data_IF_049045350711
#
_entry.id   IF_049045350711
#
_cell.length_a   1.000
_cell.length_b   1.000
_cell.length_c   1.000
_cell.angle_alpha   90.00
_cell.angle_beta   90.00
_cell.angle_gamma   90.00
#
_symmetry.space_group_name_H-M   'P 1'
#
loop_
_entity.id
_entity.type
_entity.pdbx_description
1 polymer ?
#
# COMPACT_ATOMS: atom_id res chain seq x y z
N UNK A 1 -57.13 -9.81 -34.66
CA UNK A 1 -56.08 -9.95 -34.52
C UNK A 1 -55.15 -8.73 -33.74
N UNK A 2 -54.67 -8.80 -32.40
CA UNK A 2 -54.32 -7.25 -31.68
C UNK A 2 -52.53 -7.85 -31.43
N UNK A 3 -51.32 -7.52 -32.55
CA UNK A 3 -50.33 -7.48 -31.84
C UNK A 3 -50.10 -6.64 -30.94
N UNK A 4 -49.52 -7.12 -29.81
CA UNK A 4 -48.96 -6.44 -28.44
C UNK A 4 -47.49 -6.15 -29.08
N UNK A 5 -47.11 -4.77 -28.83
CA UNK A 5 -45.42 -4.36 -29.28
C UNK A 5 -44.96 -4.23 -27.59
N UNK A 6 -44.10 -5.02 -27.08
CA UNK A 6 -43.87 -4.65 -25.96
C UNK A 6 -42.50 -3.93 -25.95
N UNK A 7 -42.51 -1.91 -25.82
CA UNK A 7 -41.18 -1.46 -25.52
C UNK A 7 -40.80 -1.87 -24.02
N UNK A 8 -39.82 -2.32 -24.37
CA UNK A 8 -38.07 -3.03 -23.46
C UNK A 8 -37.49 -1.11 -22.96
N UNK A 9 -37.98 -0.72 -22.14
CA UNK A 9 -37.57 0.45 -21.27
C UNK A 9 -36.14 0.25 -20.79
N UNK A 10 -35.04 0.38 -21.50
CA UNK A 10 -33.65 0.25 -20.97
C UNK A 10 -33.19 1.21 -20.19
N UNK A 11 -33.37 1.10 -18.51
CA UNK A 11 -32.59 2.10 -17.75
C UNK A 11 -31.03 1.85 -18.04
N UNK A 12 -30.52 3.16 -18.60
CA UNK A 12 -29.36 3.50 -18.64
C UNK A 12 -28.86 4.05 -17.21
N UNK A 13 -28.52 3.33 -16.76
CA UNK A 13 -27.24 3.63 -15.62
C UNK A 13 -26.29 4.39 -15.75
N UNK A 14 -26.42 5.60 -15.63
CA UNK A 14 -25.43 7.10 -15.52
C UNK A 14 -24.70 6.55 -14.35
N UNK A 15 -23.56 6.10 -14.34
CA UNK A 15 -22.53 5.78 -13.63
C UNK A 15 -22.11 7.22 -13.08
N UNK A 16 -22.37 7.96 -12.26
CA UNK A 16 -22.06 9.10 -11.50
C UNK A 16 -20.31 9.09 -11.15
N UNK A 17 -19.80 9.95 -11.94
CA UNK A 17 -17.96 10.45 -11.65
C UNK A 17 -18.23 10.23 -9.98
N UNK A 18 -17.70 9.63 -9.33
CA UNK A 18 -17.33 9.49 -7.70
C UNK A 18 -16.61 10.97 -8.24
N UNK A 19 -17.34 12.14 -7.38
CA UNK A 19 -16.23 13.00 -7.17
C UNK A 19 -15.09 13.39 -5.77
N UNK A 20 -14.06 13.23 -6.55
CA UNK A 20 -12.55 13.51 -5.35
C UNK A 20 -12.84 14.24 -4.31
N UNK A 21 -13.03 13.75 -3.38
CA UNK A 21 -13.16 14.56 -1.76
C UNK A 21 -11.98 15.56 -2.04
N UNK A 22 -12.31 16.74 -1.72
CA UNK A 22 -10.75 18.08 -1.76
C UNK A 22 -10.62 17.86 -0.59
N UNK A 23 -9.91 17.73 0.01
CA UNK A 23 -9.14 17.91 1.72
C UNK A 23 -8.51 18.93 1.36
N UNK A 24 -8.73 19.90 2.42
CA UNK A 24 -8.33 21.21 2.78
C UNK A 24 -6.80 21.38 3.78
N UNK A 25 -6.32 21.80 3.76
CA UNK A 25 -4.89 21.68 5.34
C UNK A 25 -5.02 23.50 4.94
N UNK A 26 -5.08 23.79 6.70
CA UNK A 26 -4.96 25.46 6.93
C UNK A 26 -4.10 25.49 8.57
N UNK A 27 -3.74 26.29 8.67
CA UNK A 27 -3.39 26.52 10.21
C UNK A 27 -3.94 27.39 10.80
N UNK A 28 -3.98 27.11 12.08
CA UNK A 28 -5.20 28.07 12.50
C UNK A 28 -4.70 28.93 13.72
N UNK A 29 -4.79 29.62 14.43
CA UNK A 29 -4.39 31.07 15.39
C UNK A 29 -3.10 30.48 15.73
N UNK A 30 -3.72 29.08 16.49
CA UNK A 30 -2.74 28.69 17.73
C UNK A 30 -1.81 28.00 17.47
N UNK A 31 -1.37 28.03 15.68
CA UNK A 31 -0.28 27.25 14.91
C UNK A 31 -1.17 25.66 14.80
N UNK A 32 -1.99 25.22 15.18
CA UNK A 32 -2.88 24.05 14.92
C UNK A 32 -3.05 23.67 13.61
N UNK A 33 -2.63 22.72 13.18
CA UNK A 33 -2.61 22.25 11.37
C UNK A 33 -3.64 21.21 11.45
N UNK A 34 -4.55 21.99 10.96
CA UNK A 34 -5.96 21.56 10.64
C UNK A 34 -6.49 20.48 8.77
N UNK A 35 -6.88 19.44 9.18
CA UNK A 35 -7.57 19.46 7.58
C UNK A 35 -8.96 19.44 7.80
N UNK A 36 -9.45 20.03 6.61
CA UNK A 36 -11.23 19.61 6.46
C UNK A 36 -11.71 19.64 4.65
N UNK A 37 -13.05 19.00 5.04
CA UNK A 37 -13.74 18.47 3.46
C UNK A 37 -14.08 20.36 3.29
N UNK A 38 -14.27 21.34 4.49
CA UNK A 38 -14.35 22.34 4.04
C UNK A 38 -13.37 23.41 3.61
N UNK A 39 -13.43 24.30 2.57
CA UNK A 39 -12.47 25.19 2.52
C UNK A 39 -12.74 26.46 3.65
N UNK A 40 -11.47 26.69 4.34
CA UNK A 40 -11.35 27.93 5.33
C UNK A 40 -10.37 28.96 4.47
N UNK A 41 -10.37 30.12 5.18
CA UNK A 41 -9.49 31.24 4.63
C UNK A 41 -7.73 30.96 4.91
N UNK A 42 -7.65 30.93 3.88
CA UNK A 42 -6.14 30.67 3.69
C UNK A 42 -5.96 28.74 3.51
N UNK A 43 -6.34 28.33 3.54
CA UNK A 43 -6.96 26.81 3.36
C UNK A 43 -6.28 26.23 1.99
N UNK A 44 -5.05 25.83 2.09
CA UNK A 44 -4.33 25.07 0.59
C UNK A 44 -5.15 23.81 0.42
N UNK A 45 -5.30 23.39 -1.06
CA UNK A 45 -5.88 22.18 -1.01
C UNK A 45 -4.46 20.80 -0.88
N UNK A 46 -5.05 20.28 -0.09
CA UNK A 46 -4.49 18.73 0.62
C UNK A 46 -4.78 17.92 -0.34
N UNK A 47 -3.77 17.32 -1.74
CA UNK A 47 -3.71 16.13 -2.12
C UNK A 47 -2.90 15.30 -1.62
N UNK A 48 -3.59 14.39 -0.91
CA UNK A 48 -3.29 13.06 -0.69
C UNK A 48 -2.20 12.71 -1.99
N UNK A 49 -0.69 12.36 -1.51
CA UNK A 49 -0.53 11.56 -2.39
C UNK A 49 -0.70 10.39 -1.47
N UNK A 50 -1.39 9.76 -2.21
CA UNK A 50 -1.42 7.93 -1.75
C UNK A 50 -0.02 7.36 -1.62
N UNK A 51 0.94 8.11 -0.90
CA UNK A 51 2.61 7.36 -0.52
C UNK A 51 2.02 7.18 0.95
N UNK A 52 1.16 5.72 0.51
CA UNK A 52 1.77 4.92 1.84
C UNK A 52 2.80 4.23 1.17
N UNK A 53 3.98 5.02 1.47
CA UNK A 53 5.48 5.29 0.73
C UNK A 53 6.21 4.21 1.39
N UNK A 54 6.07 3.28 0.69
CA UNK A 54 7.09 2.12 1.11
C UNK A 54 7.93 2.46 -0.34
N UNK A 55 9.37 3.12 0.12
CA UNK A 55 10.47 3.34 -1.30
C UNK A 55 10.88 1.75 -1.34
N UNK A 56 10.19 1.19 -2.20
CA UNK A 56 10.38 -0.29 -2.88
C UNK A 56 11.15 -0.04 -4.11
N UNK A 57 11.45 1.50 -4.34
CA UNK A 57 12.05 1.95 -5.71
C UNK A 57 13.77 1.58 -5.68
N UNK A 58 14.15 1.24 -4.02
CA UNK A 58 15.84 1.03 -3.74
C UNK A 58 15.16 -0.20 -3.81
N UNK A 59 14.59 -1.06 -4.02
CA UNK A 59 14.55 -2.74 -3.46
C UNK A 59 14.68 -3.49 -4.52
N UNK A 60 13.67 -2.89 -5.98
CA UNK A 60 13.50 -3.16 -7.16
C UNK A 60 13.69 -2.59 -8.13
N UNK A 61 15.09 -3.03 -8.63
CA UNK A 61 15.71 -2.47 -9.35
C UNK A 61 15.94 -2.74 -11.16
N UNK A 62 15.78 -2.41 -11.77
CA UNK A 62 16.03 -2.85 -13.48
C UNK A 62 17.51 -2.60 -13.48
N UNK A 63 18.51 -3.17 -14.15
CA UNK A 63 19.92 -3.24 -14.14
C UNK A 63 20.45 -3.49 -15.96
N UNK A 64 21.01 -3.06 -16.45
CA UNK A 64 21.23 -3.10 -17.43
C UNK A 64 22.72 -3.61 -17.66
N UNK A 65 23.39 -5.20 -18.15
CA UNK A 65 24.85 -5.34 -18.46
C UNK A 65 24.82 -5.11 -19.61
N UNK A 66 25.94 -4.62 -19.78
CA UNK A 66 26.76 -4.33 -21.28
C UNK A 66 27.67 -5.80 -21.53
N UNK A 67 27.47 -5.99 -22.85
CA UNK A 67 28.67 -7.03 -23.36
C UNK A 67 28.97 -7.19 -24.79
N UNK A 68 29.87 -7.38 -25.17
CA UNK A 68 30.47 -7.49 -26.55
C UNK A 68 29.68 -7.45 -27.81
N UNK A 69 28.16 -8.23 -27.43
CA UNK A 69 27.03 -8.43 -28.61
C UNK A 69 25.63 -7.49 -27.99
N UNK A 70 25.80 -6.71 -27.32
CA UNK A 70 24.51 -5.77 -27.00
C UNK A 70 24.48 -5.85 -25.52
N UNK A 71 23.12 -5.51 -24.79
CA UNK A 71 22.97 -5.33 -23.70
C UNK A 71 21.47 -6.57 -22.60
N UNK A 72 21.74 -6.72 -21.47
CA UNK A 72 21.25 -7.81 -21.13
C UNK A 72 20.45 -7.19 -20.24
N UNK A 73 18.87 -7.14 -19.83
CA UNK A 73 18.18 -6.55 -19.07
C UNK A 73 17.84 -7.52 -17.78
N UNK A 74 18.25 -7.19 -16.47
CA UNK A 74 17.64 -8.00 -15.06
C UNK A 74 17.46 -6.93 -14.64
N UNK A 75 16.16 -7.56 -14.11
CA UNK A 75 15.32 -6.89 -12.38
C UNK A 75 15.64 -8.29 -11.45
N UNK A 76 15.89 -7.45 -10.20
CA UNK A 76 16.71 -7.32 -8.74
C UNK A 76 15.66 -7.69 -7.96
N UNK A 77 14.89 -7.92 -7.04
CA UNK A 77 14.34 -7.77 -5.82
C UNK A 77 15.23 -8.54 -4.71
N UNK A 78 15.35 -7.09 -3.61
CA UNK A 78 15.90 -7.15 -2.93
C UNK A 78 15.31 -7.20 -1.31
N UNK A 79 13.88 -7.67 -1.94
CA UNK A 79 12.60 -7.88 -0.67
C UNK A 79 12.93 -9.13 -0.29
N UNK A 80 12.03 -9.48 1.16
CA UNK A 80 12.00 -10.70 1.50
C UNK A 80 10.41 -11.22 1.37
N UNK A 81 9.75 -10.52 -0.13
CA UNK A 81 8.82 -10.86 -0.69
C UNK A 81 8.90 -10.86 -2.26
N UNK A 82 7.90 -12.02 -2.61
CA UNK A 82 7.13 -11.93 -3.91
C UNK A 82 6.68 -10.29 -4.53
N UNK A 83 7.32 -9.71 -6.00
CA UNK A 83 6.90 -8.72 -6.22
C UNK A 83 6.49 -8.95 -7.89
N UNK A 84 5.68 -8.07 -7.92
CA UNK A 84 4.84 -8.18 -9.05
C UNK A 84 5.24 -7.31 -10.21
N UNK A 85 6.06 -7.69 -11.17
CA UNK A 85 6.59 -6.69 -11.97
C UNK A 85 5.95 -6.89 -13.69
N UNK A 86 6.01 -5.51 -14.09
CA UNK A 86 6.04 -5.10 -15.71
C UNK A 86 6.83 -4.31 -16.23
N UNK A 87 7.58 -4.90 -16.82
CA UNK A 87 8.59 -4.58 -18.07
C UNK A 87 8.00 -4.04 -19.70
N UNK A 88 7.88 -2.39 -19.79
CA UNK A 88 7.91 -2.25 -21.17
C UNK A 88 9.05 -1.92 -21.87
N UNK A 89 9.71 -1.95 -23.01
CA UNK A 89 10.24 -1.02 -23.83
C UNK A 89 9.39 0.23 -24.82
N UNK A 90 10.32 1.10 -24.84
CA UNK A 90 9.29 2.07 -25.92
C UNK A 90 10.19 2.75 -26.40
N UNK A 91 10.64 3.32 -27.65
CA UNK A 91 11.11 3.79 -29.09
C UNK A 91 12.57 2.68 -29.38
N UNK A 92 12.27 1.95 -29.19
CA UNK A 92 12.77 1.24 -29.69
C UNK A 92 13.44 0.87 -31.15
N UNK A 93 15.06 0.85 -31.25
CA UNK A 93 15.70 1.45 -32.69
C UNK A 93 16.93 0.65 -32.54
N UNK A 94 17.04 -0.01 -33.86
CA UNK A 94 18.21 -0.77 -34.11
C UNK A 94 18.62 -2.00 -32.50
N UNK A 95 17.37 -2.59 -32.21
CA UNK A 95 17.59 -3.59 -31.04
C UNK A 95 16.98 -4.65 -31.76
N UNK A 96 17.43 -6.13 -31.87
CA UNK A 96 16.82 -7.29 -31.82
C UNK A 96 16.89 -8.09 -30.26
N UNK A 97 15.87 -8.47 -30.38
CA UNK A 97 15.32 -9.38 -29.24
C UNK A 97 14.71 -8.19 -27.99
N UNK A 98 14.17 -7.32 -28.62
CA UNK A 98 13.46 -6.74 -27.68
C UNK A 98 11.92 -6.93 -28.20
N UNK A 99 11.43 -7.22 -26.58
CA UNK A 99 10.09 -8.08 -26.95
C UNK A 99 8.87 -6.66 -27.04
N UNK A 100 8.05 -7.31 -27.77
CA UNK A 100 7.08 -6.45 -28.39
C UNK A 100 5.51 -6.51 -27.63
N UNK A 101 5.70 -6.61 -26.87
CA UNK A 101 4.94 -6.61 -25.27
C UNK A 101 5.33 -6.62 -24.41
N UNK A 102 4.53 -5.73 -23.62
CA UNK A 102 5.12 -6.29 -21.62
C UNK A 102 5.67 -7.26 -20.98
N UNK A 103 6.64 -7.75 -20.57
CA UNK A 103 6.97 -8.74 -19.54
C UNK A 103 6.45 -8.59 -18.82
N UNK A 104 5.21 -9.19 -18.04
CA UNK A 104 4.48 -9.34 -16.64
C UNK A 104 5.28 -10.48 -16.17
N UNK A 105 6.03 -10.29 -14.67
CA UNK A 105 5.94 -11.68 -14.17
C UNK A 105 6.29 -11.32 -12.42
N UNK A 106 6.08 -12.32 -11.55
CA UNK A 106 5.91 -12.41 -10.27
C UNK A 106 7.71 -13.14 -9.59
N UNK A 107 8.62 -11.98 -9.48
CA UNK A 107 9.66 -12.28 -8.91
C UNK A 107 9.83 -12.85 -7.65
N UNK A 108 10.45 -14.15 -7.59
CA UNK A 108 10.51 -14.64 -5.93
C UNK A 108 11.27 -13.32 -5.01
N UNK A 109 11.03 -13.69 -4.03
CA UNK A 109 11.99 -12.93 -2.73
C UNK A 109 13.18 -12.96 -2.96
N UNK A 110 14.66 -12.20 -2.88
CA UNK A 110 15.58 -12.01 -2.67
C UNK A 110 16.18 -12.66 -4.15
N UNK A 111 16.03 -12.55 -5.32
CA UNK A 111 15.79 -13.17 -6.37
C UNK A 111 16.21 -12.39 -7.61
N UNK A 112 16.98 -12.23 -8.39
CA UNK A 112 16.89 -12.00 -9.68
C UNK A 112 17.07 -12.64 -10.97
N UNK A 113 16.51 -12.19 -11.81
CA UNK A 113 15.70 -12.58 -13.25
C UNK A 113 16.59 -11.79 -14.37
N UNK A 114 17.18 -12.41 -15.46
CA UNK A 114 17.06 -12.03 -16.75
C UNK A 114 15.81 -11.69 -17.43
N UNK A 115 15.12 -10.56 -18.17
CA UNK A 115 14.29 -10.24 -18.63
C UNK A 115 13.93 -10.21 -19.94
N UNK A 116 15.13 -9.57 -20.79
CA UNK A 116 15.22 -9.80 -22.11
C UNK A 116 16.39 -9.22 -22.31
N UNK A 117 17.67 -10.00 -23.52
CA UNK A 117 18.71 -9.62 -24.21
C UNK A 117 18.69 -8.97 -25.42
N UNK A 118 19.32 -7.84 -25.72
CA UNK A 118 18.99 -7.33 -26.71
C UNK A 118 20.26 -7.06 -27.69
N UNK A 119 20.34 -7.28 -28.95
CA UNK A 119 21.41 -7.14 -29.84
C UNK A 119 21.19 -5.61 -30.95
N UNK A 120 22.18 -5.03 -31.62
CA UNK A 120 22.39 -4.17 -32.15
C UNK A 120 21.56 -5.10 -33.88
N UNK A 121 20.90 -4.64 -34.54
CA UNK A 121 20.44 -4.69 -35.80
C UNK A 121 21.45 -4.71 -36.76
N UNK A 122 21.91 -3.40 -36.49
CA UNK A 122 22.76 -2.70 -37.54
C UNK A 122 24.20 -2.62 -36.09
N UNK A 123 25.52 -3.31 -36.54
CA UNK A 123 26.72 -2.94 -35.52
C UNK A 123 27.41 -1.71 -35.16
N UNK A 124 26.95 -1.08 -36.91
CA UNK A 124 27.57 0.00 -36.63
C UNK A 124 26.72 1.08 -36.02
N UNK A 125 25.74 1.33 -35.64
CA UNK A 125 24.54 2.15 -35.11
C UNK A 125 24.22 1.74 -33.76
N UNK A 126 24.15 2.61 -33.33
CA UNK A 126 23.90 2.53 -31.62
C UNK A 126 22.67 2.49 -31.15
N UNK A 127 21.91 1.36 -29.90
CA UNK A 127 20.92 0.41 -29.93
C UNK A 127 20.23 1.85 -29.23
N UNK A 128 18.72 2.07 -29.36
CA UNK A 128 18.16 3.17 -28.49
C UNK A 128 16.68 2.46 -28.02
N UNK A 129 16.70 2.74 -26.75
CA UNK A 129 15.44 2.23 -26.15
C UNK A 129 15.14 2.95 -24.40
N UNK A 130 13.60 2.90 -24.66
CA UNK A 130 13.19 3.68 -22.84
C UNK A 130 12.63 2.58 -22.41
N UNK A 131 13.42 2.01 -20.99
CA UNK A 131 13.14 0.98 -20.35
C UNK A 131 11.93 1.63 -19.23
N UNK A 132 10.37 0.83 -18.95
CA UNK A 132 9.53 1.44 -18.20
C UNK A 132 9.25 0.09 -17.19
N UNK A 133 9.90 -0.01 -16.24
CA UNK A 133 9.46 -0.88 -14.99
C UNK A 133 8.71 -0.42 -13.93
N UNK A 134 7.74 -0.87 -13.72
CA UNK A 134 6.43 -1.13 -13.06
C UNK A 134 6.28 -2.38 -12.02
N UNK A 135 6.24 -2.22 -10.56
CA UNK A 135 6.37 -3.35 -9.43
C UNK A 135 5.46 -3.41 -8.58
N UNK A 136 4.67 -4.20 -8.20
CA UNK A 136 4.10 -3.92 -6.47
C UNK A 136 4.71 -5.41 -5.55
N UNK A 137 4.44 -4.91 -4.48
CA UNK A 137 4.51 -6.03 -3.24
C UNK A 137 3.60 -7.07 -3.60
N UNK A 138 4.10 -8.47 -3.51
CA UNK A 138 3.37 -9.28 -3.55
C UNK A 138 2.90 -10.17 -4.83
N UNK A 139 2.35 -11.40 -4.67
CA UNK A 139 1.91 -12.57 -5.65
C UNK A 139 0.67 -12.37 -6.08
N UNK A 140 -0.13 -11.46 -7.15
CA UNK A 140 -1.55 -11.05 -7.62
C UNK A 140 -2.28 -12.25 -7.19
N UNK A 141 -1.47 -13.50 -7.54
CA UNK A 141 -2.15 -14.96 -7.95
C UNK A 141 -2.72 -15.48 -6.88
N UNK A 142 -2.24 -15.31 -5.74
CA UNK A 142 -2.72 -15.74 -4.57
C UNK A 142 -3.74 -15.04 -4.36
N UNK A 143 -4.62 -15.93 -3.82
CA UNK A 143 -6.32 -15.25 -3.20
C UNK A 143 -5.63 -15.46 -1.88
N UNK A 144 -7.34 -14.55 -0.91
CA UNK A 144 -7.26 -14.94 0.36
C UNK A 144 -7.98 -15.60 0.77
N UNK A 145 -7.39 -16.18 2.08
CA UNK A 145 -8.09 -16.75 2.77
C UNK A 145 -9.28 -16.81 3.93
N UNK A 146 -9.94 -17.01 4.33
CA UNK A 146 -10.79 -16.53 5.20
C UNK A 146 -10.19 -16.79 6.65
N UNK A 147 -9.88 -15.29 6.83
CA UNK A 147 -9.31 -15.31 8.57
C UNK A 147 -9.76 -14.26 9.26
N UNK A 148 -10.39 -14.49 11.01
CA UNK A 148 -10.87 -13.68 11.34
C UNK A 148 -9.35 -13.17 12.92
N UNK A 149 -8.84 -11.93 12.28
CA UNK A 149 -7.31 -11.41 13.12
C UNK A 149 -7.87 -11.04 14.42
N UNK A 150 -7.07 -11.81 15.42
CA UNK A 150 -7.13 -11.58 16.90
C UNK A 150 -6.68 -10.25 16.90
N UNK A 151 -7.46 -9.01 17.75
CA UNK A 151 -6.89 -7.94 18.29
C UNK A 151 -5.33 -7.76 18.13
N UNK A 152 -4.56 -6.76 17.06
CA UNK A 152 -3.35 -6.12 17.15
C UNK A 152 -2.26 -5.80 18.62
N UNK A 153 -3.35 -6.04 19.51
CA UNK A 153 -2.50 -5.45 20.74
C UNK A 153 -2.83 -6.08 22.12
N UNK A 154 -2.27 -5.70 22.99
CA UNK A 154 -2.29 -6.50 24.28
C UNK A 154 -3.14 -4.84 25.45
N UNK A 155 -3.76 -5.17 26.17
CA UNK A 155 -4.41 -4.41 27.47
C UNK A 155 -5.69 -3.70 26.93
N UNK A 156 -5.96 -2.62 27.06
CA UNK A 156 -7.59 -2.18 26.65
C UNK A 156 -8.47 -2.58 27.67
N UNK A 157 -9.70 -2.15 27.52
CA UNK A 157 -10.37 -2.30 26.40
C UNK A 157 -9.89 -0.61 25.39
N UNK A 158 -9.86 -0.45 24.12
CA UNK A 158 -9.69 0.13 23.66
C UNK A 158 -10.43 1.09 22.28
N UNK A 159 -10.54 1.97 21.73
CA UNK A 159 -11.70 2.51 20.65
C UNK A 159 -11.39 2.29 19.57
N UNK A 160 -12.52 1.92 18.47
CA UNK A 160 -12.18 2.40 16.91
C UNK A 160 -12.68 3.74 17.19
N UNK A 161 -11.51 4.90 16.18
CA UNK A 161 -11.85 6.29 15.95
C UNK A 161 -12.56 5.98 14.60
N UNK A 162 -11.73 4.92 14.11
CA UNK A 162 -11.90 5.32 12.46
C UNK A 162 -12.28 3.78 11.72
N UNK A 163 -13.32 3.46 11.33
CA UNK A 163 -13.53 2.40 10.44
C UNK A 163 -13.17 2.25 8.72
N UNK A 164 -13.65 1.32 8.59
CA UNK A 164 -13.66 1.21 7.11
C UNK A 164 -14.87 2.02 6.20
N UNK A 165 -13.74 2.74 5.15
CA UNK A 165 -14.59 4.14 4.42
C UNK A 165 -14.56 5.17 5.05
N UNK A 166 -13.87 5.32 6.35
CA UNK A 166 -13.63 6.45 6.75
C UNK A 166 -13.14 7.68 6.75
N UNK A 167 -13.73 8.69 6.44
CA UNK A 167 -13.77 10.00 5.69
C UNK A 167 -12.35 10.18 5.84
N UNK A 168 -11.90 10.66 6.71
CA UNK A 168 -10.44 11.41 7.10
C UNK A 168 -9.46 10.80 6.10
N UNK A 169 -9.02 9.55 6.15
CA UNK A 169 -7.82 8.81 5.98
C UNK A 169 -8.39 7.32 4.95
N UNK A 170 -9.45 6.89 5.09
CA UNK A 170 -10.27 5.50 4.74
C UNK A 170 -11.01 5.55 3.90
N UNK A 171 -10.09 6.48 2.49
CA UNK A 171 -10.90 6.81 1.30
C UNK A 171 -10.30 6.10 0.34
N UNK A 172 -8.67 5.65 0.37
CA UNK A 172 -7.71 5.50 -0.65
C UNK A 172 -7.69 4.00 -0.49
N UNK A 173 -7.81 3.67 -2.05
CA UNK A 173 -7.44 1.92 -2.47
C UNK A 173 -6.65 1.31 -1.27
N UNK A 174 -5.96 1.64 -0.89
CA UNK A 174 -4.76 1.18 -0.02
C UNK A 174 -5.20 1.46 1.42
N UNK A 175 -5.65 2.11 1.98
CA UNK A 175 -6.65 2.32 3.17
C UNK A 175 -7.73 2.37 3.24
N UNK A 176 -8.60 2.24 2.61
CA UNK A 176 -10.54 1.95 2.68
C UNK A 176 -11.32 0.74 3.46
N UNK A 177 -10.03 -0.08 3.64
CA UNK A 177 -10.90 -0.91 4.77
C UNK A 177 -9.85 -1.17 6.06
N UNK A 178 -8.90 0.07 6.53
CA UNK A 178 -8.05 0.37 7.38
C UNK A 178 -9.16 0.46 8.65
N UNK A 179 -8.60 0.16 10.28
CA UNK A 179 -8.75 0.54 11.24
C UNK A 179 -8.44 1.62 11.98
N UNK A 180 -8.43 2.51 12.57
CA UNK A 180 -7.71 3.15 13.86
C UNK A 180 -8.31 2.77 14.96
N UNK A 181 -7.56 2.65 16.25
CA UNK A 181 -7.69 1.93 17.41
C UNK A 181 -6.68 3.28 18.49
N UNK A 182 -7.67 4.40 18.73
CA UNK A 182 -7.16 5.00 19.81
C UNK A 182 -6.49 4.11 21.28
N UNK A 183 -5.13 4.76 21.11
CA UNK A 183 -4.21 3.57 22.24
C UNK A 183 -3.54 4.60 23.14
N UNK A 184 -3.02 5.04 24.19
CA UNK A 184 -2.06 5.37 25.01
C UNK A 184 -0.52 4.84 24.23
N UNK A 185 0.26 5.87 23.53
CA UNK A 185 1.30 5.43 23.10
C UNK A 185 2.08 4.78 24.34
N UNK A 186 3.03 3.83 23.50
CA UNK A 186 3.93 2.59 24.39
C UNK A 186 3.11 1.52 24.53
N UNK A 187 1.47 1.27 24.14
CA UNK A 187 0.87 0.42 24.13
C UNK A 187 1.40 -1.16 23.41
N UNK A 188 1.71 -2.59 23.63
CA UNK A 188 2.43 -3.34 23.20
C UNK A 188 1.52 -3.36 21.68
N UNK A 189 1.93 -3.45 20.69
CA UNK A 189 1.48 -4.21 19.22
C UNK A 189 2.01 -5.78 19.11
N UNK A 190 0.64 -6.59 18.54
CA UNK A 190 1.39 -7.69 18.50
C UNK A 190 1.25 -8.20 16.75
N UNK A 191 1.49 -9.27 16.34
CA UNK A 191 1.22 -9.50 15.14
C UNK A 191 -0.08 -10.47 15.12
N UNK A 192 -1.50 -9.80 14.49
CA UNK A 192 -2.59 -10.33 14.45
C UNK A 192 -2.69 -11.61 13.18
N UNK A 193 -1.57 -11.93 12.61
CA UNK A 193 -1.63 -13.04 11.66
C UNK A 193 0.03 -13.08 11.75
N UNK A 194 -0.05 -14.53 11.87
CA UNK A 194 2.03 -14.83 11.21
C UNK A 194 2.33 -14.76 10.30
N UNK A 195 3.62 -14.95 9.78
CA UNK A 195 4.00 -14.82 8.28
C UNK A 195 5.67 -14.02 8.32
N UNK A 196 5.76 -13.52 6.87
CA UNK A 196 7.04 -12.64 7.07
C UNK A 196 7.23 -11.19 6.89
N UNK A 197 7.67 -10.75 8.02
CA UNK A 197 8.07 -9.58 8.12
C UNK A 197 9.08 -9.13 6.91
N UNK A 198 8.06 -8.03 5.83
CA UNK A 198 8.71 -8.11 4.46
C UNK A 198 9.44 -6.62 4.56
N UNK A 199 8.96 -5.08 5.21
CA UNK A 199 9.06 -4.21 5.44
C UNK A 199 8.90 -3.39 7.06
N UNK A 200 10.02 -2.56 7.38
CA UNK A 200 9.64 -1.76 8.53
C UNK A 200 10.14 -0.20 8.26
N UNK A 201 9.89 0.41 8.88
CA UNK A 201 10.16 1.51 9.52
C UNK A 201 10.61 1.65 10.46
N UNK A 202 11.19 2.37 11.55
CA UNK A 202 11.81 2.44 12.90
C UNK A 202 12.31 3.94 13.58
N UNK A 203 12.63 5.15 12.30
CA UNK A 203 13.36 6.29 12.68
C UNK A 203 12.63 7.25 12.49
N UNK A 204 11.51 7.44 12.64
CA UNK A 204 10.53 8.60 12.41
C UNK A 204 10.20 9.23 13.58
N UNK A 205 10.41 10.72 13.75
CA UNK A 205 9.55 11.04 15.09
C UNK A 205 8.80 12.18 14.61
N UNK A 206 7.69 12.01 15.23
CA UNK A 206 6.54 12.86 15.18
C UNK A 206 6.10 12.79 13.69
N UNK A 207 5.48 14.09 12.72
CA UNK A 207 4.89 14.44 11.86
C UNK A 207 5.83 13.22 10.39
N UNK A 208 7.09 13.58 10.98
CA UNK A 208 8.26 12.94 10.12
C UNK A 208 8.04 13.61 8.52
N UNK A 209 8.99 12.54 7.50
CA UNK A 209 8.93 13.00 6.04
C UNK A 209 7.64 11.90 5.35
N UNK A 210 7.54 10.66 6.17
CA UNK A 210 6.84 9.89 5.63
C UNK A 210 5.46 9.88 6.43
N UNK A 211 4.11 9.81 5.44
CA UNK A 211 2.74 9.84 5.91
C UNK A 211 2.95 8.41 7.08
N UNK A 212 3.17 7.28 6.75
CA UNK A 212 3.29 6.35 7.43
C UNK A 212 3.82 6.55 9.04
N UNK A 213 4.46 6.90 8.96
CA UNK A 213 5.37 7.05 10.64
C UNK A 213 6.26 5.93 10.13
N UNK A 214 6.41 5.14 11.34
CA UNK A 214 7.08 3.63 11.95
C UNK A 214 5.73 2.63 11.68
N UNK A 215 6.24 2.04 10.95
CA UNK A 215 5.56 0.70 10.49
C UNK A 215 6.30 -0.71 10.29
N UNK A 216 5.20 -1.47 10.37
CA UNK A 216 5.79 -3.17 10.25
C UNK A 216 4.63 -3.46 9.13
N UNK A 217 5.07 -4.03 7.79
CA UNK A 217 3.75 -4.62 7.32
C UNK A 217 5.04 -6.58 7.68
N UNK A 218 3.64 -7.75 6.99
CA UNK A 218 4.06 -8.43 7.59
C UNK A 218 2.85 -9.41 6.42
N UNK A 219 3.64 -10.00 5.58
CA UNK A 219 3.03 -10.74 4.29
C UNK A 219 3.24 -12.19 4.85
N UNK A 220 1.41 -12.83 4.59
CA UNK A 220 0.95 -13.93 4.81
C UNK A 220 1.39 -14.82 3.66
N UNK A 221 0.71 -16.40 4.24
CA UNK A 221 1.30 -17.16 3.75
C UNK A 221 -0.31 -17.14 2.12
N UNK A 222 -0.71 -16.67 2.72
CA UNK A 222 -2.19 -16.14 1.47
C UNK A 222 -2.14 -15.03 0.50
N UNK A 223 -0.66 -14.40 0.56
CA UNK A 223 -0.52 -13.25 0.08
C UNK A 223 -1.39 -11.80 0.23
N UNK A 224 -1.67 -11.82 2.08
CA UNK A 224 -2.39 -10.83 1.89
C UNK A 224 -1.59 -10.32 3.00
N UNK A 225 -1.32 -8.77 3.65
CA UNK A 225 -0.30 -8.64 4.33
C UNK A 225 -0.83 -7.59 5.40
N UNK A 226 -0.82 -7.81 6.41
CA UNK A 226 -0.96 -7.40 7.65
C UNK A 226 -0.14 -5.56 8.04
N UNK A 227 -0.78 -5.25 7.81
CA UNK A 227 0.10 -3.11 7.87
C UNK A 227 -0.32 -2.65 9.34
N UNK A 228 0.85 -2.24 9.84
CA UNK A 228 1.07 -1.33 11.41
C UNK A 228 1.39 -0.02 11.51
N UNK A 229 0.54 1.25 11.26
CA UNK A 229 1.45 2.03 11.24
C UNK A 229 0.82 3.05 12.32
N UNK A 230 2.34 3.96 12.00
CA UNK A 230 2.05 5.36 13.44
C UNK A 230 2.71 4.58 14.77
N UNK A 231 3.70 4.01 14.27
CA UNK A 231 4.32 2.94 15.74
C UNK A 231 4.97 4.25 16.46
N UNK A 232 5.60 3.78 17.98
CA UNK A 232 6.68 4.43 18.10
C UNK A 232 7.94 4.35 17.48
N UNK A 233 8.91 5.38 17.52
CA UNK A 233 9.86 5.38 17.12
C UNK A 233 11.08 4.21 18.04
N UNK A 234 11.95 3.63 17.15
CA UNK A 234 13.27 2.99 17.99
C UNK A 234 12.05 1.91 18.62
N UNK A 235 11.00 1.59 18.80
CA UNK A 235 10.12 0.52 19.37
C UNK A 235 9.76 -0.92 18.29
N UNK A 236 10.02 -0.90 17.16
CA UNK A 236 9.78 -1.71 16.20
C UNK A 236 10.54 -2.97 16.67
N UNK A 237 10.78 -4.00 17.48
CA UNK A 237 11.67 -5.28 17.96
C UNK A 237 11.71 -6.71 16.97
N UNK A 238 11.25 -6.53 14.84
CA UNK A 238 11.21 -7.23 14.48
C UNK A 238 12.42 -6.60 13.71
N UNK A 239 12.64 -7.71 12.62
CA UNK A 239 13.58 -7.51 11.13
C UNK A 239 12.92 -7.93 10.22
N UNK A 240 12.98 -7.20 8.94
CA UNK A 240 12.99 -7.57 7.99
C UNK A 240 13.47 -9.12 7.49
N UNK A 241 12.38 -9.85 6.62
CA UNK A 241 13.20 -11.61 6.52
C UNK A 241 12.88 -12.33 7.54
N UNK A 242 12.41 -12.10 8.81
CA UNK A 242 11.93 -12.34 10.24
C UNK A 242 10.43 -13.06 10.33
N UNK A 243 10.35 -14.42 10.25
CA UNK A 243 9.40 -15.16 10.18
C UNK A 243 8.69 -15.33 11.46
N UNK A 244 7.31 -14.81 11.68
CA UNK A 244 7.08 -14.84 13.18
C UNK A 244 5.36 -14.83 13.16
N UNK A 245 5.37 -15.52 13.97
CA UNK A 245 3.62 -16.03 14.91
C UNK A 245 2.96 -15.26 15.41
N UNK A 246 1.47 -15.53 14.99
CA UNK A 246 0.48 -14.67 15.84
C UNK A 246 0.61 -14.15 16.94
N UNK A 247 0.38 -13.30 17.32
CA UNK A 247 0.39 -13.03 18.80
C UNK A 247 2.37 -12.30 19.23
N UNK A 248 2.92 -12.21 18.49
CA UNK A 248 4.57 -11.76 18.40
C UNK A 248 4.55 -10.63 18.56
N UNK A 249 5.27 -10.00 19.59
CA UNK A 249 5.24 -8.92 20.09
C UNK A 249 6.22 -7.77 18.85
N UNK A 250 5.67 -6.49 18.44
CA UNK A 250 6.24 -6.46 17.12
C UNK A 250 7.03 -5.13 17.29
N UNK A 251 5.93 -4.33 17.78
CA UNK A 251 6.68 -2.60 18.29
C UNK A 251 5.57 -2.20 19.39
N UNK A 252 5.25 -1.18 19.63
CA UNK A 252 4.59 -0.31 20.52
C UNK A 252 3.76 0.72 19.38
N UNK A 253 2.72 1.32 20.11
CA UNK A 253 2.09 1.93 19.26
C UNK A 253 2.66 3.81 19.63
N UNK A 254 2.37 4.39 19.05
CA UNK A 254 2.82 5.53 18.79
C UNK A 254 1.74 6.98 18.24
N UNK A 255 2.51 7.81 17.48
CA UNK A 255 2.24 9.21 17.22
C UNK A 255 3.28 9.79 16.00
N UNK A 256 3.56 8.54 15.38
CA UNK A 256 4.39 9.05 14.30
C UNK A 256 3.51 9.46 13.14
N UNK A 257 4.13 10.00 11.64
CA UNK A 257 3.57 10.26 10.64
C UNK A 257 2.75 11.09 10.59
N UNK A 258 1.65 10.87 9.51
CA UNK A 258 0.38 11.53 9.85
C UNK A 258 -0.82 11.45 10.59
N UNK A 259 -0.53 11.94 11.52
CA UNK A 259 -1.16 11.26 12.89
C UNK A 259 -1.77 12.04 13.78
N UNK A 260 -3.13 12.63 14.10
CA UNK A 260 -3.54 13.88 15.08
C UNK A 260 -3.59 13.49 16.67
N UNK A 261 -3.23 11.99 16.46
CA UNK A 261 -3.48 11.74 18.02
C UNK A 261 -2.65 10.19 18.05
N UNK A 262 -2.74 9.76 19.50
CA UNK A 262 -2.13 8.32 19.71
C UNK A 262 -2.90 7.43 19.00
N UNK A 263 -2.50 6.43 18.34
CA UNK A 263 -3.26 5.48 17.73
C UNK A 263 -2.59 4.29 17.09
N UNK A 264 -3.07 2.65 16.93
CA UNK A 264 -3.10 2.26 15.88
C UNK A 264 -3.83 2.08 14.80
N UNK A 265 -3.13 2.23 13.64
CA UNK A 265 -3.88 2.49 12.19
C UNK A 265 -3.59 0.65 11.47
N UNK A 266 -4.37 -0.15 11.50
CA UNK A 266 -4.21 -1.55 10.94
C UNK A 266 -4.91 -1.86 9.74
N UNK A 267 -4.27 -2.21 8.49
CA UNK A 267 -5.15 -2.55 7.70
C UNK A 267 -4.33 -4.29 7.00
N UNK A 268 -5.51 -4.85 6.11
CA UNK A 268 -5.12 -5.89 5.62
C UNK A 268 -5.06 -5.49 4.20
N UNK A 269 -3.68 -5.83 3.72
CA UNK A 269 -3.73 -5.25 2.10
C UNK A 269 -3.34 -6.75 0.91
N UNK A 270 -3.65 -7.05 -0.37
CA UNK A 270 -3.05 -7.89 -1.12
C UNK A 270 -2.69 -7.15 -2.51
N UNK A 271 -1.79 -7.65 -3.15
CA UNK A 271 -1.52 -7.24 -4.55
C UNK A 271 -2.88 -7.49 -5.06
N UNK A 272 -3.33 -6.98 -5.74
CA UNK A 272 -4.79 -7.03 -7.34
C UNK A 272 -3.99 -6.47 -8.40
N UNK A 273 -2.53 -6.75 -9.20
CA UNK A 273 -2.42 -6.68 -10.49
C UNK A 273 -1.00 -5.17 -10.80
N UNK A 274 0.35 -5.00 -10.07
CA UNK A 274 0.97 -4.06 -10.42
C UNK A 274 0.29 -3.24 -9.58
N UNK A 275 -0.82 -3.60 -8.56
CA UNK A 275 -1.24 -2.30 -7.63
C UNK A 275 -1.10 -3.41 -6.16
N UNK A 276 -0.97 -2.51 -4.80
CA UNK A 276 -1.36 -3.04 -3.45
C UNK A 276 -2.48 -1.97 -3.12
N UNK A 277 -3.78 -2.77 -3.09
CA UNK A 277 -5.09 -2.35 -2.02
C UNK A 277 -5.70 -2.78 -0.71
N UNK A 278 -6.26 -1.85 0.05
CA UNK A 278 -6.67 -2.87 1.23
C UNK A 278 -8.21 -3.91 0.58
N UNK A 279 -8.42 -4.77 1.45
CA UNK A 279 -9.17 -5.89 1.32
C UNK A 279 -10.15 -5.40 2.83
N UNK A 280 -11.51 -5.88 2.54
CA UNK A 280 -12.45 -6.45 3.95
C UNK A 280 -11.34 -7.32 4.94
N UNK A 281 -11.54 -7.40 6.10
CA UNK A 281 -10.96 -7.87 7.51
C UNK A 281 -12.13 -7.71 8.30
N UNK A 282 -12.15 -8.99 8.94
CA UNK A 282 -13.03 -9.20 10.77
C UNK A 282 -11.97 -9.26 11.66
N UNK A 283 -12.07 -8.59 12.77
CA UNK A 283 -11.47 -8.99 14.15
C UNK A 283 -12.22 -10.59 14.08
N UNK A 284 -11.64 -11.43 15.04
CA UNK A 284 -12.69 -12.36 15.98
C UNK A 284 -13.13 -12.16 17.25
N UNK A 285 -12.96 -11.01 17.93
CA UNK A 285 -14.19 -10.52 18.63
C UNK A 285 -14.27 -8.55 18.20
N UNK A 286 -15.27 -7.91 18.84
CA UNK A 286 -15.26 -6.73 18.83
C UNK A 286 -14.41 -5.93 19.34
N UNK A 287 -13.96 -5.00 18.55
CA UNK A 287 -12.84 -3.49 19.24
C UNK A 287 -14.12 -3.03 20.52
N UNK A 288 -13.61 -2.96 21.29
CA UNK A 288 -15.12 -2.11 22.50
C UNK A 288 -15.25 -1.03 21.41
N UNK A 289 -16.89 -1.38 21.54
CA UNK A 289 -17.84 -0.55 20.65
C UNK A 289 -18.12 0.89 21.69
N UNK A 290 -17.50 1.93 21.84
CA UNK A 290 -17.92 3.20 21.76
C UNK A 290 -18.60 3.39 20.45
N UNK A 291 -19.81 4.45 20.37
CA UNK A 291 -20.42 4.13 18.65
C UNK A 291 -19.27 5.10 18.05
N UNK A 292 -19.51 4.71 16.46
CA UNK A 292 -18.92 4.99 15.45
C UNK A 292 -18.84 7.14 15.52
N UNK A 293 -18.20 7.43 16.34
CA UNK A 293 -18.22 8.97 16.52
C UNK A 293 -17.15 9.68 15.26
N UNK A 294 -17.55 9.12 14.14
CA UNK A 294 -17.82 9.85 12.93
C UNK A 294 -17.56 11.33 13.53
N UNK A 295 -16.72 11.58 13.95
CA UNK A 295 -16.67 13.74 14.69
C UNK A 295 -17.08 14.20 12.82
N UNK A 296 -18.37 14.62 13.05
CA UNK A 296 -18.43 15.26 11.68
C UNK A 296 -19.87 14.53 11.28
N UNK A 297 -20.95 14.73 12.01
CA UNK A 297 -22.58 14.59 11.62
C UNK A 297 -22.60 15.77 12.42
N UNK A 298 -23.26 16.63 11.40
CA UNK A 298 -24.28 17.73 11.06
C UNK A 298 -23.96 18.52 10.44
#
# INVERSE_FOLDING_TARGET
MLGRTLLALGLLWLAMPASALTVYKYTDANGVVTYSDKAAPGASVFRFNDRMVETLDNQVKLETRKHAGGETLLVRNDLFAPVDIELKLTGVQNAVGAPNKPIRWVLPPRSQIRLATLAPLDPSKPMHYTPKLRHALGDPRLLPKPYKYPLPWRGGPFRLTQGANGKYSHFTPKGRYAADIAMPEGTPIIAARGGMVVKIENSQSGRGQNPSGNYVRILHDDGTMGVYLHLMKGSVSVREGQRIETGTSIARSGNTGNSTGPHLHFVVQRNVGLAVESIPFDFSRPVGSLPNIAVGGD
#
